data_IF_064867899288
#
_entry.id   IF_064867899288
#
_cell.length_a   1.000
_cell.length_b   1.000
_cell.length_c   1.000
_cell.angle_alpha   90.00
_cell.angle_beta   90.00
_cell.angle_gamma   90.00
#
_symmetry.space_group_name_H-M   'P 1'
#
loop_
_entity.id
_entity.type
_entity.pdbx_description
1 polymer ?
#
# COMPACT_ATOMS: atom_id res chain seq x y z
N UNK A 1 1.90 15.97 1.41
CA UNK A 1 2.17 16.61 2.82
C UNK A 1 1.32 16.87 3.76
N UNK A 2 1.14 17.17 4.85
CA UNK A 2 -0.22 17.20 5.75
C UNK A 2 -0.45 18.58 5.60
N UNK A 3 -0.08 19.81 5.43
CA UNK A 3 -0.12 20.97 5.53
C UNK A 3 -1.33 21.01 4.01
N UNK A 4 -1.32 20.11 3.09
CA UNK A 4 -1.91 20.18 1.68
C UNK A 4 -3.53 19.35 1.99
N UNK A 5 -3.72 18.55 3.14
CA UNK A 5 -4.39 17.41 3.25
C UNK A 5 -5.53 18.00 4.20
N UNK A 6 -5.29 19.12 4.49
CA UNK A 6 -6.55 19.83 5.51
C UNK A 6 -7.39 20.47 4.73
N UNK A 7 -8.45 20.40 5.45
CA UNK A 7 -10.26 20.98 4.65
C UNK A 7 -10.55 19.65 3.81
N UNK A 8 -10.26 18.42 3.80
CA UNK A 8 -10.50 17.29 3.55
C UNK A 8 -10.54 16.97 1.94
N UNK A 9 -11.73 16.54 1.19
CA UNK A 9 -11.44 15.93 0.16
C UNK A 9 -11.30 17.32 -0.96
N UNK A 10 -12.62 17.81 -0.61
CA UNK A 10 -12.72 19.25 -1.71
C UNK A 10 -11.62 20.26 -1.90
N UNK A 11 -10.81 20.25 -0.87
CA UNK A 11 -9.76 21.50 -0.46
C UNK A 11 -8.59 20.88 -1.02
N UNK A 12 -8.41 19.65 -0.59
CA UNK A 12 -7.01 18.82 -1.30
C UNK A 12 -7.58 19.14 -3.17
N UNK A 13 -8.71 18.46 -3.55
CA UNK A 13 -9.08 18.67 -5.58
C UNK A 13 -8.98 20.31 -5.44
N UNK A 14 -9.40 21.31 -4.87
CA UNK A 14 -8.84 22.89 -5.24
C UNK A 14 -7.86 22.61 -5.36
N UNK A 15 -6.79 22.61 -4.30
CA UNK A 15 -5.16 22.78 -4.27
C UNK A 15 -4.42 22.14 -5.39
N UNK A 16 -4.94 21.00 -5.49
CA UNK A 16 -4.51 20.00 -6.82
C UNK A 16 -5.22 20.29 -8.31
N UNK A 17 -5.75 21.42 -8.48
CA UNK A 17 -6.58 22.28 -9.84
C UNK A 17 -6.14 23.54 -9.66
N UNK A 18 -4.87 23.73 -8.52
CA UNK A 18 -4.27 25.28 -8.73
C UNK A 18 -2.91 24.96 -9.45
N UNK A 19 -2.00 25.35 -10.00
CA UNK A 19 -0.73 24.97 -10.92
C UNK A 19 0.58 25.55 -9.70
N UNK A 20 0.26 26.48 -8.80
CA UNK A 20 1.26 26.87 -7.91
C UNK A 20 1.25 25.67 -6.57
N UNK A 21 -0.07 25.35 -6.38
CA UNK A 21 0.16 24.55 -5.09
C UNK A 21 0.82 23.60 -5.65
N UNK A 22 0.27 22.71 -6.82
CA UNK A 22 0.97 21.74 -7.18
C UNK A 22 2.31 22.10 -7.27
N UNK A 23 3.59 23.28 -7.60
CA UNK A 23 4.65 23.20 -7.44
C UNK A 23 5.33 22.98 -6.24
N UNK A 24 4.07 23.90 -5.43
CA UNK A 24 5.09 23.75 -3.59
C UNK A 24 4.53 22.56 -3.06
N UNK A 25 3.80 21.92 -3.61
CA UNK A 25 3.59 20.03 -3.23
C UNK A 25 4.91 19.54 -3.78
N UNK A 26 5.27 19.57 -5.10
CA UNK A 26 6.08 19.08 -5.39
C UNK A 26 7.77 19.32 -4.74
N UNK A 27 7.83 20.28 -4.57
CA UNK A 27 9.00 20.63 -3.61
C UNK A 27 9.10 20.07 -2.86
N UNK A 28 7.90 20.30 -1.82
CA UNK A 28 7.56 19.50 -0.34
C UNK A 28 8.28 17.78 -0.49
N UNK A 29 7.46 17.53 -1.30
CA UNK A 29 7.90 15.72 -2.23
C UNK A 29 9.18 15.48 -2.17
N UNK A 30 10.07 16.34 -3.39
CA UNK A 30 11.50 16.11 -3.56
C UNK A 30 12.24 16.09 -2.18
N UNK A 31 12.05 17.04 -1.05
CA UNK A 31 12.88 16.77 -0.11
C UNK A 31 12.53 15.77 0.99
N UNK A 32 13.59 15.31 1.80
CA UNK A 32 13.05 14.29 2.79
C UNK A 32 12.36 14.75 4.34
N UNK A 33 11.61 13.86 4.38
CA UNK A 33 10.74 14.69 6.02
C UNK A 33 10.56 13.82 7.23
N UNK A 34 11.00 14.34 8.41
CA UNK A 34 10.81 13.60 9.52
C UNK A 34 9.48 13.85 10.15
N UNK A 35 8.69 14.91 9.33
CA UNK A 35 7.03 15.61 10.17
C UNK A 35 5.95 14.10 9.07
N UNK A 36 5.99 13.59 8.01
CA UNK A 36 5.44 12.33 7.47
C UNK A 36 6.22 11.55 6.53
N UNK A 37 5.99 10.65 6.35
CA UNK A 37 5.93 9.28 5.07
C UNK A 37 6.16 9.51 3.80
N UNK A 38 6.84 10.38 3.63
CA UNK A 38 7.49 10.72 1.72
C UNK A 38 7.54 9.03 1.08
N UNK A 39 5.99 8.42 0.93
CA UNK A 39 6.39 7.69 -0.18
C UNK A 39 7.20 7.33 -1.42
N UNK A 40 6.98 8.96 -1.72
CA UNK A 40 7.55 9.40 -2.97
C UNK A 40 9.05 8.78 -3.03
N UNK A 41 9.47 9.24 -2.13
CA UNK A 41 10.74 9.01 -1.98
C UNK A 41 11.78 7.46 -1.37
N UNK A 42 10.56 6.99 -0.58
CA UNK A 42 10.66 5.73 -0.52
C UNK A 42 10.06 4.51 -1.10
N UNK A 43 9.54 4.59 -2.30
CA UNK A 43 9.53 3.82 -3.34
C UNK A 43 9.72 4.54 -4.70
N UNK A 44 10.12 5.85 -4.81
CA UNK A 44 9.84 6.21 -6.50
C UNK A 44 8.50 5.64 -7.07
N UNK A 45 8.11 6.60 -8.21
CA UNK A 45 7.59 6.10 -9.11
C UNK A 45 7.03 4.64 -10.07
N UNK A 46 8.00 4.49 -10.08
CA UNK A 46 8.10 2.86 -10.11
C UNK A 46 7.26 1.66 -9.46
N UNK A 47 7.00 2.35 -8.46
CA UNK A 47 7.01 1.13 -7.11
C UNK A 47 5.44 1.88 -6.43
N UNK A 48 5.24 2.81 -6.99
CA UNK A 48 3.70 3.21 -6.77
C UNK A 48 3.00 3.12 -7.65
N UNK A 49 1.57 1.86 -7.74
CA UNK A 49 0.67 1.54 -8.64
C UNK A 49 -0.91 2.25 -8.02
N UNK A 50 -1.16 2.20 -8.99
CA UNK A 50 -3.21 3.11 -9.16
C UNK A 50 -3.96 1.70 -8.83
N UNK A 51 -4.26 1.30 -8.04
CA UNK A 51 -4.80 0.30 -7.87
C UNK A 51 -6.58 0.25 -8.46
N UNK A 52 -7.02 0.66 -7.63
CA UNK A 52 -8.37 1.63 -8.31
C UNK A 52 -8.61 2.80 -8.75
N UNK A 53 -8.76 2.84 -9.99
CA UNK A 53 -9.29 4.08 -10.82
C UNK A 53 -10.92 4.09 -11.58
N UNK A 54 -11.62 5.02 -11.60
CA UNK A 54 -12.86 4.67 -11.87
C UNK A 54 -13.15 5.61 -13.33
N UNK A 55 -12.53 6.26 -13.19
CA UNK A 55 -13.10 7.23 -14.76
C UNK A 55 -12.24 6.63 -16.09
N UNK A 56 -13.01 7.31 -16.88
CA UNK A 56 -13.10 6.18 -18.33
C UNK A 56 -12.11 6.48 -18.81
N UNK A 57 -11.30 7.60 -18.70
CA UNK A 57 -9.86 8.16 -18.82
C UNK A 57 -8.75 7.06 -17.70
N UNK A 58 -8.79 6.69 -16.72
CA UNK A 58 -7.76 5.46 -16.23
C UNK A 58 -8.64 4.84 -15.69
N UNK A 59 -9.24 4.63 -15.79
CA UNK A 59 -9.50 2.84 -15.31
C UNK A 59 -9.33 2.02 -16.43
N UNK A 60 -8.54 2.00 -17.54
CA UNK A 60 -7.31 0.98 -18.08
C UNK A 60 -5.92 0.97 -17.76
N UNK A 61 -5.57 1.79 -17.12
CA UNK A 61 -4.19 1.75 -16.24
C UNK A 61 -4.37 1.16 -14.72
N UNK A 62 -5.45 0.92 -14.60
CA UNK A 62 -5.45 0.10 -13.03
C UNK A 62 -4.29 -0.83 -13.15
N UNK A 63 -3.55 -0.98 -11.78
CA UNK A 63 -2.95 -2.18 -11.42
C UNK A 63 -0.95 -1.13 -12.07
N UNK A 64 -1.27 -0.45 -12.90
CA UNK A 64 -0.03 0.23 -13.23
C UNK A 64 0.73 1.19 -12.79
N UNK A 65 1.89 1.23 -12.74
CA UNK A 65 2.54 2.27 -11.85
C UNK A 65 2.35 3.76 -11.91
N UNK A 66 2.52 4.48 -11.32
CA UNK A 66 2.79 6.28 -11.68
C UNK A 66 3.18 6.36 -12.81
N UNK A 67 4.61 6.10 -12.67
CA UNK A 67 5.96 6.44 -13.90
C UNK A 67 5.36 5.27 -15.15
N UNK A 68 4.80 3.67 -15.24
CA UNK A 68 4.33 3.68 -16.44
C UNK A 68 3.21 4.62 -16.99
N UNK A 69 2.09 4.95 -16.11
CA UNK A 69 1.40 6.07 -16.73
C UNK A 69 1.40 7.31 -16.88
N UNK A 70 2.79 8.06 -16.13
CA UNK A 70 3.54 8.98 -16.80
C UNK A 70 3.88 8.92 -17.96
N UNK A 71 4.72 7.68 -18.82
CA UNK A 71 5.47 7.21 -19.76
C UNK A 71 4.11 7.75 -20.96
N UNK A 72 2.92 6.66 -20.39
CA UNK A 72 1.91 6.21 -21.35
C UNK A 72 1.06 8.10 -21.55
N UNK A 73 1.38 8.47 -20.83
CA UNK A 73 0.54 10.32 -21.51
C UNK A 73 2.04 11.15 -21.81
N UNK A 74 2.93 10.96 -21.78
CA UNK A 74 3.97 11.98 -22.25
C UNK A 74 4.19 13.12 -21.10
N UNK A 75 4.21 12.53 -19.74
CA UNK A 75 3.90 13.64 -18.30
C UNK A 75 4.69 13.46 -17.59
N UNK A 76 5.07 14.27 -16.64
CA UNK A 76 5.74 14.42 -15.56
C UNK A 76 5.47 13.81 -14.47
N UNK A 77 5.97 12.73 -13.83
CA UNK A 77 5.13 11.86 -13.24
C UNK A 77 4.67 12.24 -11.74
N UNK A 78 4.70 13.41 -11.31
CA UNK A 78 4.02 14.37 -10.33
C UNK A 78 3.03 15.07 -10.74
N UNK A 79 3.29 15.55 -11.44
CA UNK A 79 1.72 15.91 -12.42
C UNK A 79 0.70 14.67 -12.92
N UNK A 80 1.10 13.46 -13.26
CA UNK A 80 0.68 12.48 -13.33
C UNK A 80 -0.30 11.93 -12.71
N UNK A 81 0.40 11.92 -11.21
CA UNK A 81 -0.27 11.54 -9.97
C UNK A 81 -1.10 12.67 -9.28
N UNK A 82 -0.90 13.90 -9.84
CA UNK A 82 -1.80 15.19 -9.32
C UNK A 82 -3.28 14.96 -10.24
N UNK A 83 -3.30 14.74 -11.86
CA UNK A 83 -3.95 14.30 -12.84
C UNK A 83 -4.71 13.80 -11.85
N UNK A 84 -4.66 12.39 -11.98
CA UNK A 84 -5.07 10.98 -11.56
C UNK A 84 -5.53 11.67 -10.35
N UNK A 85 -5.24 11.73 -8.96
CA UNK A 85 -6.15 12.06 -7.96
C UNK A 85 -6.89 13.11 -7.87
N UNK A 86 -6.81 14.39 -8.85
CA UNK A 86 -7.76 15.12 -9.21
C UNK A 86 -9.12 14.30 -10.05
N UNK A 87 -8.89 13.74 -11.28
CA UNK A 87 -9.93 13.15 -11.76
C UNK A 87 -10.72 12.60 -11.18
N UNK A 88 -9.97 11.64 -10.40
CA UNK A 88 -10.80 10.44 -9.16
C UNK A 88 -11.26 10.87 -8.31
N UNK A 89 -11.22 12.66 -8.09
CA UNK A 89 -11.97 13.04 -6.66
C UNK A 89 -10.71 12.13 -5.44
N UNK A 90 -9.79 12.27 -5.44
CA UNK A 90 -8.95 11.53 -4.45
C UNK A 90 -9.29 10.28 -3.99
N UNK A 91 -10.65 9.51 -4.27
CA UNK A 91 -10.94 7.72 -4.34
C UNK A 91 -10.34 7.23 -5.29
N UNK A 92 -8.88 6.58 -4.93
CA UNK A 92 -7.92 6.39 -5.38
C UNK A 92 -6.83 5.38 -4.13
N UNK A 93 -7.30 3.94 -4.34
CA UNK A 93 -6.29 2.76 -3.77
C UNK A 93 -5.22 2.82 -4.43
N UNK A 94 -4.14 3.05 -3.70
CA UNK A 94 -2.70 2.54 -3.94
C UNK A 94 -2.13 1.74 -3.63
N UNK A 95 -1.05 0.79 -4.29
CA UNK A 95 -0.48 0.05 -3.25
C UNK A 95 0.83 0.04 -4.11
N UNK A 96 2.11 -0.25 -3.05
CA UNK A 96 3.49 0.13 -2.83
C UNK A 96 4.08 -0.75 -2.40
N UNK A 97 5.46 -0.78 -2.94
CA UNK A 97 6.47 -2.04 -2.74
C UNK A 97 7.75 -1.11 -2.11
N UNK A 98 7.64 -0.84 -0.57
CA UNK A 98 8.79 -0.28 0.25
C UNK A 98 9.53 -1.10 1.32
N UNK A 99 8.84 -1.99 1.46
CA UNK A 99 9.62 -3.06 2.04
C UNK A 99 9.95 -4.47 1.42
N UNK A 100 11.32 -5.04 2.31
CA UNK A 100 11.89 -5.91 1.91
C UNK A 100 11.46 -7.25 2.49
N UNK A 101 11.46 -8.36 1.40
CA UNK A 101 11.10 -9.76 1.94
C UNK A 101 11.93 -10.14 2.97
N UNK A 102 13.56 -9.73 3.40
CA UNK A 102 14.42 -10.11 4.47
C UNK A 102 14.07 -9.68 5.65
N UNK A 103 13.12 -7.91 5.76
CA UNK A 103 13.06 -7.25 6.59
C UNK A 103 11.52 -7.85 7.39
N UNK A 104 10.85 -8.23 6.50
CA UNK A 104 9.55 -8.70 6.29
C UNK A 104 9.58 -9.53 7.55
N UNK A 105 10.57 -10.82 7.02
CA UNK A 105 11.18 -12.39 7.80
C UNK A 105 11.48 -11.90 9.05
N UNK A 106 12.58 -10.93 9.33
CA UNK A 106 13.36 -10.34 10.18
C UNK A 106 11.86 -10.43 11.41
N UNK A 107 11.49 -9.82 11.15
CA UNK A 107 9.76 -9.56 11.79
C UNK A 107 9.31 -10.60 12.37
N UNK A 108 8.43 -10.98 11.49
CA UNK A 108 7.54 -12.45 11.07
C UNK A 108 8.63 -13.56 11.88
N UNK A 109 9.44 -14.20 12.26
CA UNK A 109 10.73 -14.89 13.02
C UNK A 109 10.61 -14.72 14.31
N UNK A 110 10.38 -13.24 14.89
CA UNK A 110 10.04 -12.74 16.37
C UNK A 110 9.08 -13.47 16.99
N UNK A 111 9.57 -14.13 18.33
CA UNK A 111 7.82 -14.49 18.72
C UNK A 111 7.14 -13.70 19.16
N UNK A 112 7.34 -12.53 19.14
CA UNK A 112 6.30 -11.53 19.62
C UNK A 112 5.12 -11.01 18.45
N UNK A 113 5.69 -11.41 17.40
CA UNK A 113 5.02 -11.33 15.91
C UNK A 113 3.81 -12.22 15.55
N UNK A 114 2.87 -11.70 15.31
CA UNK A 114 1.85 -12.00 14.78
C UNK A 114 1.31 -12.15 13.28
N UNK A 115 0.99 -13.23 12.44
CA UNK A 115 0.60 -12.89 11.03
C UNK A 115 -0.75 -12.27 11.36
N UNK A 116 -0.98 -11.04 10.65
CA UNK A 116 -1.99 -10.68 10.09
C UNK A 116 -2.13 -10.05 7.97
N UNK A 117 -3.50 -10.21 7.63
CA UNK A 117 -3.61 -9.73 6.29
C UNK A 117 -3.80 -8.37 6.32
N UNK A 118 -3.90 -7.13 7.23
CA UNK A 118 -4.50 -6.24 6.60
C UNK A 118 -5.28 -6.24 5.81
N UNK A 119 -5.91 -6.75 5.13
CA UNK A 119 -6.70 -7.23 3.88
C UNK A 119 -8.08 -5.89 3.98
N UNK A 120 -7.87 -5.10 3.15
CA UNK A 120 -8.61 -3.79 2.43
C UNK A 120 -9.14 -4.67 1.21
N UNK A 121 -10.63 -4.28 1.31
CA UNK A 121 -11.46 -4.98 0.12
C UNK A 121 -12.02 -3.34 -0.55
N UNK A 122 -11.02 -2.94 -1.62
CA UNK A 122 -12.19 -1.47 -2.42
C UNK A 122 -13.47 -2.05 -3.31
N UNK A 123 -14.02 -1.01 -3.25
CA UNK A 123 -15.50 -1.37 -4.58
C UNK A 123 -14.81 -2.06 -5.82
N UNK A 124 -13.91 -2.07 -6.43
CA UNK A 124 -13.26 -2.12 -7.84
C UNK A 124 -11.68 -2.28 -7.75
N UNK A 125 -10.85 -2.10 -9.10
CA UNK A 125 -10.06 -2.22 -8.83
C UNK A 125 -9.04 -3.39 -8.75
N UNK A 126 -7.72 -3.38 -8.66
CA UNK A 126 -6.46 -4.67 -8.55
C UNK A 126 -6.38 -4.53 -7.19
N UNK A 127 -6.48 -5.90 -6.59
CA UNK A 127 -6.41 -5.91 -5.18
C UNK A 127 -5.45 -5.97 -4.77
N UNK A 128 -4.65 -6.08 -3.45
CA UNK A 128 -3.01 -5.86 -2.74
C UNK A 128 -3.43 -7.70 -2.53
N UNK A 129 -2.40 -7.95 -3.48
CA UNK A 129 -2.14 -9.57 -3.09
C UNK A 129 -2.39 -10.38 -1.45
N UNK A 130 -2.34 -9.32 -0.75
CA UNK A 130 -2.50 -9.88 0.75
C UNK A 130 -4.19 -10.56 0.83
N UNK A 131 -4.89 -9.95 0.14
CA UNK A 131 -6.30 -10.11 0.42
C UNK A 131 -6.47 -11.73 0.45
N UNK A 132 -5.93 -12.27 -0.37
CA UNK A 132 -6.08 -13.55 -0.63
C UNK A 132 -4.58 -14.69 -0.44
N UNK A 133 -3.50 -13.51 -0.46
CA UNK A 133 -2.09 -14.52 0.09
C UNK A 133 -1.69 -14.52 0.91
N UNK A 134 -1.74 -13.57 1.82
CA UNK A 134 -1.12 -13.55 3.35
C UNK A 134 -1.10 -14.35 3.80
N UNK A 135 -1.83 -15.70 4.07
CA UNK A 135 -1.77 -17.06 5.25
C UNK A 135 -1.58 -17.90 4.40
N UNK A 136 -1.89 -17.89 2.72
CA UNK A 136 -1.46 -19.03 1.64
C UNK A 136 0.11 -18.96 1.75
N UNK A 137 0.76 -17.91 1.15
CA UNK A 137 2.04 -17.56 1.41
C UNK A 137 2.48 -18.39 2.49
N UNK A 138 2.41 -17.69 3.83
CA UNK A 138 3.43 -18.40 5.06
C UNK A 138 3.18 -20.09 4.89
N UNK A 139 2.03 -20.69 3.97
CA UNK A 139 2.13 -22.03 4.12
C UNK A 139 3.17 -22.84 3.01
N UNK A 140 2.67 -22.01 1.98
CA UNK A 140 3.41 -22.05 0.82
C UNK A 140 4.67 -21.52 0.46
N UNK A 141 5.09 -20.22 0.81
CA UNK A 141 6.62 -20.27 0.45
C UNK A 141 7.42 -20.14 1.56
N UNK A 142 6.63 -20.22 2.74
CA UNK A 142 7.88 -19.74 4.21
C UNK A 142 7.59 -21.23 4.98
N UNK A 143 6.74 -22.11 4.89
CA UNK A 143 6.62 -23.71 5.49
C UNK A 143 7.35 -24.78 4.15
N UNK A 144 6.46 -24.90 3.07
CA UNK A 144 6.89 -25.99 2.36
C UNK A 144 7.85 -25.38 1.89
N UNK A 145 8.06 -24.57 0.96
CA UNK A 145 9.24 -24.30 0.09
C UNK A 145 10.60 -23.85 0.56
N UNK A 146 10.63 -22.88 1.06
CA UNK A 146 11.74 -22.05 1.93
C UNK A 146 12.11 -23.07 3.15
N UNK A 147 11.24 -23.54 4.04
CA UNK A 147 11.51 -24.34 5.34
C UNK A 147 11.99 -23.37 6.46
N UNK A 148 11.55 -21.83 6.41
CA UNK A 148 11.98 -20.81 7.35
C UNK A 148 10.57 -21.39 8.62
N UNK A 149 9.60 -21.54 8.52
CA UNK A 149 9.02 -22.39 9.65
C UNK A 149 8.29 -23.85 9.55
N UNK A 150 8.01 -24.43 10.86
CA UNK A 150 6.98 -25.53 10.92
C UNK A 150 5.88 -25.16 10.58
N UNK A 151 5.01 -26.34 9.90
CA UNK A 151 3.69 -26.09 9.84
C UNK A 151 3.08 -25.97 11.42
N UNK A 152 3.65 -26.31 12.39
CA UNK A 152 2.91 -25.63 13.51
C UNK A 152 3.06 -24.33 14.10
N UNK A 153 4.57 -23.85 13.94
CA UNK A 153 4.93 -22.56 14.51
C UNK A 153 3.79 -21.41 13.43
N UNK A 154 3.64 -21.80 12.34
CA UNK A 154 2.91 -20.99 11.43
C UNK A 154 1.44 -21.00 11.47
N UNK A 155 0.65 -21.94 12.36
CA UNK A 155 -0.45 -22.00 12.21
C UNK A 155 -0.89 -21.41 13.79
N UNK A 156 0.09 -21.38 14.69
CA UNK A 156 0.33 -20.87 15.63
C UNK A 156 0.33 -19.13 15.56
N UNK A 157 1.46 -19.03 14.90
CA UNK A 157 1.15 -17.32 14.21
C UNK A 157 -0.22 -16.73 14.19
N UNK A 158 -0.78 -17.51 13.02
CA UNK A 158 -2.42 -17.38 12.68
C UNK A 158 -3.11 -17.35 13.51
N UNK A 159 -3.31 -17.93 14.61
CA UNK A 159 -4.34 -18.39 15.42
C UNK A 159 -3.66 -18.51 16.92
N UNK A 160 -3.46 -19.33 17.56
CA UNK A 160 -3.86 -19.12 18.71
C UNK A 160 -2.78 -18.17 19.73
N UNK A 161 -1.95 -18.02 18.85
CA UNK A 161 -1.00 -16.68 19.62
C UNK A 161 -2.12 -15.49 19.88
N UNK A 162 -2.57 -14.73 18.14
CA UNK A 162 -3.17 -13.49 18.49
C UNK A 162 -4.51 -13.63 19.42
N UNK A 163 -4.92 -15.09 19.58
CA UNK A 163 -6.06 -15.23 20.16
C UNK A 163 -5.94 -14.92 21.47
N UNK A 164 -4.76 -15.32 22.12
CA UNK A 164 -3.82 -15.30 23.81
C UNK A 164 -3.73 -13.73 23.70
N UNK A 165 -3.00 -12.75 22.54
CA UNK A 165 -2.94 -11.12 22.42
C UNK A 165 -4.60 -10.93 23.02
N UNK A 166 -5.39 -10.95 22.68
CA UNK A 166 -6.85 -10.50 22.51
C UNK A 166 -7.62 -11.26 23.45
N UNK A 167 -6.96 -11.60 24.73
CA UNK A 167 -7.45 -13.02 25.47
C UNK A 167 -8.89 -13.85 25.08
N UNK A 168 -8.88 -13.86 23.77
CA UNK A 168 -9.72 -14.64 23.30
C UNK A 168 -9.62 -16.08 23.06
N UNK A 169 -10.67 -17.00 24.26
CA UNK A 169 -10.92 -18.21 24.29
C UNK A 169 -11.01 -19.14 22.71
N UNK A 170 -10.54 -19.12 21.73
CA UNK A 170 -10.04 -19.59 20.12
C UNK A 170 -8.83 -20.06 19.91
N UNK A 171 -8.50 -20.15 18.81
CA UNK A 171 -7.49 -21.01 17.92
C UNK A 171 -6.61 -21.79 18.34
N UNK A 172 -7.07 -22.74 19.07
CA UNK A 172 -6.86 -24.07 19.48
C UNK A 172 -7.82 -24.98 18.72
N UNK A 173 -7.18 -26.40 18.67
CA UNK A 173 -8.01 -27.54 18.09
C UNK A 173 -8.31 -28.10 19.59
N UNK A 174 -9.73 -28.66 19.56
CA UNK A 174 -10.62 -29.26 20.92
C UNK A 174 -10.42 -30.29 20.67
#
# INVERSE_FOLDING_TARGET
PPEFQEGGTSAICQRLADPECRKAITEVLKQPSDIFENIVELAGFERIYASTLHTQTYAPYAGKSIAEISRIFDKDPYETLYDILLAEHCDVTMLDTIASEDDMLYFLKDDRANLISDAIYPAGGKYHPRVYGAFPKLLTDYVRDKKIFTIEDAIYKMTAKPAQVLSINRGVLA
#
